data_IF_220894273292
#
_entry.id   IF_220894273292
#
_cell.length_a   1.000
_cell.length_b   1.000
_cell.length_c   1.000
_cell.angle_alpha   90.00
_cell.angle_beta   90.00
_cell.angle_gamma   90.00
#
_symmetry.space_group_name_H-M   'P 1'
#
loop_
_entity.id
_entity.type
_entity.pdbx_description
1 polymer ?
#
# COMPACT_ATOMS: atom_id res chain seq x y z
N UNK A 1 -7.26 34.38 -16.29
CA UNK A 1 -6.72 34.31 -15.11
C UNK A 1 -5.76 32.66 -15.42
N UNK A 2 -4.90 32.32 -15.57
CA UNK A 2 -4.34 31.30 -16.03
C UNK A 2 -3.90 30.56 -15.06
N UNK A 3 -4.16 29.38 -14.85
CA UNK A 3 -4.19 28.67 -13.60
C UNK A 3 -2.43 28.19 -14.20
N UNK A 4 -2.04 28.15 -12.69
CA UNK A 4 -0.45 27.86 -12.79
C UNK A 4 -0.66 26.63 -12.63
N UNK A 5 -0.43 25.36 -13.64
CA UNK A 5 0.25 23.80 -13.71
C UNK A 5 1.23 24.13 -12.50
N UNK A 6 0.97 23.70 -11.68
CA UNK A 6 2.32 23.56 -10.79
C UNK A 6 2.74 22.03 -11.41
N UNK A 7 3.87 22.42 -11.87
CA UNK A 7 4.42 21.11 -12.62
C UNK A 7 5.25 19.58 -11.24
N UNK A 8 4.11 18.90 -11.27
CA UNK A 8 4.43 17.40 -11.07
C UNK A 8 6.27 17.52 -11.34
N UNK A 9 6.77 17.91 -10.19
CA UNK A 9 8.77 17.50 -10.37
C UNK A 9 8.64 16.16 -9.97
N UNK A 10 9.15 15.29 -11.03
CA UNK A 10 9.66 14.32 -11.02
C UNK A 10 10.60 14.04 -10.33
N UNK A 11 10.28 13.82 -8.64
CA UNK A 11 11.49 14.01 -7.81
C UNK A 11 12.52 12.78 -9.07
N UNK A 12 13.38 13.25 -8.80
CA UNK A 12 14.72 12.21 -9.58
C UNK A 12 14.88 11.28 -8.25
N UNK A 13 14.74 10.07 -8.48
CA UNK A 13 15.19 9.40 -7.09
C UNK A 13 16.86 9.22 -6.94
N UNK A 14 17.60 9.44 -6.47
CA UNK A 14 18.89 9.00 -5.67
C UNK A 14 19.14 7.61 -6.46
N UNK A 15 19.76 7.67 -7.09
CA UNK A 15 20.63 6.24 -7.63
C UNK A 15 21.45 5.03 -6.82
N UNK A 16 21.02 3.91 -6.59
CA UNK A 16 21.51 3.82 -5.53
C UNK A 16 22.78 2.58 -6.45
N UNK A 17 24.17 3.32 -5.77
CA UNK A 17 25.44 2.12 -6.37
C UNK A 17 26.27 1.49 -6.18
N UNK A 18 25.19 0.60 -4.69
CA UNK A 18 25.56 -0.29 -4.42
C UNK A 18 25.57 -1.71 -5.75
N UNK A 19 26.59 -2.53 -5.44
CA UNK A 19 26.90 -3.63 -6.58
C UNK A 19 26.52 -4.67 -6.42
N UNK A 20 26.17 -5.56 -4.97
CA UNK A 20 25.78 -6.05 -4.37
C UNK A 20 24.37 -6.31 -3.31
N UNK A 21 23.76 -6.99 -3.74
CA UNK A 21 22.38 -7.14 -2.43
C UNK A 21 22.17 -8.61 -1.70
N UNK A 22 22.02 -7.74 -0.59
CA UNK A 22 22.07 -8.36 0.87
C UNK A 22 20.77 -9.29 0.81
N UNK A 23 20.39 -10.49 0.94
CA UNK A 23 19.46 -11.30 0.86
C UNK A 23 19.27 -11.97 2.33
N UNK A 24 17.88 -12.22 2.71
CA UNK A 24 17.51 -12.53 4.13
C UNK A 24 16.18 -13.03 4.08
N UNK A 25 15.85 -14.48 4.93
CA UNK A 25 14.88 -14.50 4.62
C UNK A 25 13.98 -14.12 6.26
N UNK A 26 12.95 -13.69 5.99
CA UNK A 26 11.82 -13.14 6.22
C UNK A 26 10.37 -13.26 6.28
N UNK A 27 9.81 -13.17 7.56
CA UNK A 27 8.00 -13.84 7.28
C UNK A 27 7.90 -14.77 6.48
N UNK A 28 8.56 -16.02 6.19
CA UNK A 28 8.93 -16.81 5.27
C UNK A 28 9.10 -16.75 3.81
N UNK A 29 9.24 -15.08 3.58
CA UNK A 29 9.80 -14.83 2.33
C UNK A 29 10.86 -14.51 2.01
N UNK A 30 11.51 -13.49 1.35
CA UNK A 30 12.69 -13.34 1.07
C UNK A 30 13.03 -11.82 0.75
N UNK A 31 13.37 -11.04 1.99
CA UNK A 31 13.73 -9.71 1.97
C UNK A 31 15.25 -9.47 1.19
N UNK A 32 15.37 -8.48 0.22
CA UNK A 32 16.46 -7.99 -0.63
C UNK A 32 16.73 -6.56 -0.14
N UNK A 33 17.99 -6.04 0.20
CA UNK A 33 18.73 -5.18 0.54
C UNK A 33 19.70 -4.36 -0.48
N UNK A 34 19.63 -3.51 -1.16
CA UNK A 34 20.70 -2.58 -1.85
C UNK A 34 20.31 -1.52 -1.26
N UNK A 35 21.67 -0.32 -1.14
CA UNK A 35 21.70 0.79 -1.16
C UNK A 35 23.28 1.27 -0.62
N UNK A 36 23.70 2.54 -1.02
CA UNK A 36 24.88 3.35 -0.29
C UNK A 36 24.28 4.01 1.18
N UNK A 37 25.38 4.17 1.52
CA UNK A 37 25.58 5.03 2.19
C UNK A 37 27.29 5.79 2.80
N UNK A 38 27.00 7.03 3.24
CA UNK A 38 28.42 7.72 3.01
C UNK A 38 28.15 8.63 4.65
N UNK A 39 29.24 7.62 5.11
CA UNK A 39 29.93 8.16 6.44
C UNK A 39 30.43 9.43 6.51
N UNK A 40 30.10 10.40 6.77
CA UNK A 40 30.35 11.63 6.90
C UNK A 40 29.86 12.15 8.33
N UNK A 41 30.35 13.33 8.78
CA UNK A 41 29.63 13.66 10.02
C UNK A 41 28.35 13.29 10.37
N UNK A 42 27.84 13.77 9.37
CA UNK A 42 26.36 13.58 8.62
C UNK A 42 25.94 12.57 7.94
N UNK A 43 25.81 11.13 8.04
CA UNK A 43 25.51 10.14 7.64
C UNK A 43 24.27 10.49 6.17
N UNK A 44 24.59 10.27 5.12
CA UNK A 44 23.69 10.60 4.29
C UNK A 44 23.42 8.73 3.59
N UNK A 45 21.92 8.39 3.46
CA UNK A 45 21.91 7.21 3.02
C UNK A 45 20.57 7.20 1.64
N UNK A 46 20.81 5.91 1.03
CA UNK A 46 19.72 5.72 -0.12
C UNK A 46 19.82 4.40 0.14
N UNK A 47 18.49 3.32 0.10
CA UNK A 47 18.09 2.31 0.20
C UNK A 47 16.97 1.65 0.27
N UNK A 48 17.07 0.71 -0.94
CA UNK A 48 15.74 -0.25 -1.35
C UNK A 48 15.62 -1.16 -1.08
N UNK A 49 15.04 -1.82 -0.73
CA UNK A 49 14.13 -2.77 -0.04
C UNK A 49 13.25 -3.61 -0.61
N UNK A 50 13.40 -4.57 -0.79
CA UNK A 50 12.50 -5.62 -1.80
C UNK A 50 11.77 -6.94 -0.39
N UNK A 51 10.50 -7.16 -0.26
CA UNK A 51 9.81 -8.20 0.02
C UNK A 51 8.84 -9.12 -1.19
N UNK A 52 9.87 -10.62 -1.38
CA UNK A 52 9.25 -11.19 -2.22
C UNK A 52 8.61 -12.48 -1.43
N UNK A 53 7.12 -13.03 -1.19
CA UNK A 53 6.37 -13.67 -0.76
C UNK A 53 6.64 -13.66 0.37
N UNK A 54 6.65 -13.04 1.27
CA UNK A 54 6.10 -12.82 2.62
C UNK A 54 4.67 -13.17 2.92
N UNK A 55 4.68 -14.08 4.10
CA UNK A 55 3.50 -14.33 4.97
C UNK A 55 3.17 -13.13 5.74
N UNK A 56 1.57 -12.67 5.45
CA UNK A 56 1.09 -12.00 5.86
C UNK A 56 0.50 -12.53 7.65
N UNK A 57 0.29 -13.41 7.38
CA UNK A 57 -0.19 -14.00 8.86
C UNK A 57 1.30 -13.91 9.89
N UNK A 58 2.36 -14.48 9.26
CA UNK A 58 3.33 -14.67 10.19
C UNK A 58 4.31 -13.13 10.75
N UNK A 59 3.43 -12.01 9.44
CA UNK A 59 3.75 -10.69 10.06
C UNK A 59 2.89 -10.27 10.90
N UNK A 60 1.53 -10.86 10.83
CA UNK A 60 0.39 -9.67 11.78
C UNK A 60 0.39 -10.85 13.20
N UNK A 61 1.54 -12.09 13.45
CA UNK A 61 1.62 -12.51 14.51
C UNK A 61 2.72 -12.08 15.07
N UNK A 62 3.46 -11.32 14.49
CA UNK A 62 5.03 -10.78 15.22
C UNK A 62 4.31 -9.17 15.78
N UNK A 63 3.74 -8.66 14.65
CA UNK A 63 3.94 -7.08 14.68
C UNK A 63 1.96 -6.52 15.02
N UNK A 64 1.05 -7.23 15.27
CA UNK A 64 -0.48 -6.47 14.94
C UNK A 64 -0.89 -7.87 16.10
N UNK A 65 -0.78 -7.43 17.58
CA UNK A 65 -1.23 -8.26 18.28
C UNK A 65 -2.84 -8.11 18.33
N UNK A 66 -3.20 -9.35 18.85
CA UNK A 66 -4.90 -9.16 18.71
C UNK A 66 -5.08 -9.19 17.28
N UNK A 67 -4.33 -9.70 16.10
CA UNK A 67 -4.74 -9.32 14.23
C UNK A 67 -4.54 -11.10 13.84
N UNK A 68 -5.29 -11.87 14.52
CA UNK A 68 -4.73 -13.27 14.27
C UNK A 68 -5.51 -14.00 13.06
N UNK A 69 -6.19 -13.68 12.07
CA UNK A 69 -7.33 -14.09 10.96
C UNK A 69 -6.43 -13.29 9.80
N UNK A 70 -5.15 -12.68 9.72
CA UNK A 70 -4.81 -11.76 8.39
C UNK A 70 -3.97 -12.83 7.91
N UNK A 71 -4.74 -13.51 6.76
CA UNK A 71 -3.85 -14.45 5.69
C UNK A 71 -3.56 -13.85 4.87
N UNK A 72 -2.60 -14.23 3.67
CA UNK A 72 -2.21 -13.59 1.89
C UNK A 72 -0.32 -13.75 1.99
N UNK A 73 -0.14 -13.42 0.53
CA UNK A 73 1.20 -13.52 0.43
C UNK A 73 1.44 -11.51 0.01
N UNK A 74 2.54 -11.09 0.76
CA UNK A 74 2.62 -10.12 0.47
C UNK A 74 4.18 -9.87 -0.10
N UNK A 75 3.99 -9.07 -1.67
CA UNK A 75 4.78 -8.54 -2.54
C UNK A 75 5.21 -7.06 -2.46
N UNK A 76 6.66 -6.46 -2.46
CA UNK A 76 6.61 -4.99 -2.28
C UNK A 76 7.95 -4.35 -2.28
N UNK A 77 8.61 -3.01 -2.56
CA UNK A 77 9.75 -2.77 -2.23
C UNK A 77 9.14 -1.01 -1.87
N UNK A 78 9.82 -0.57 -1.15
CA UNK A 78 10.44 0.27 -0.36
C UNK A 78 11.84 1.11 -1.32
N UNK A 79 11.83 2.00 -1.25
CA UNK A 79 12.81 3.21 -1.75
C UNK A 79 12.67 4.48 -0.77
N UNK A 80 14.17 4.25 0.41
CA UNK A 80 14.38 4.79 1.89
C UNK A 80 15.45 5.50 1.38
N UNK A 81 15.49 6.95 1.63
CA UNK A 81 16.83 7.91 1.60
C UNK A 81 16.69 9.00 2.25
N UNK A 82 17.70 9.66 3.26
CA UNK A 82 17.94 10.53 4.56
C UNK A 82 19.35 11.31 4.65
N UNK A 83 19.48 11.51 5.87
CA UNK A 83 20.28 12.04 6.31
C UNK A 83 20.01 11.99 7.68
N UNK A 84 21.31 11.62 8.94
CA UNK A 84 21.57 11.85 10.45
C UNK A 84 20.78 10.21 10.59
N UNK A 85 20.32 10.58 12.13
CA UNK A 85 18.92 10.21 12.02
C UNK A 85 18.15 10.19 12.82
N UNK A 86 17.75 11.13 12.52
CA UNK A 86 16.47 12.07 12.72
C UNK A 86 15.50 11.45 11.53
N UNK A 87 14.15 10.82 11.95
CA UNK A 87 13.30 10.35 11.51
C UNK A 87 12.53 11.32 10.88
N UNK A 88 12.36 12.82 11.27
CA UNK A 88 11.83 13.71 10.18
C UNK A 88 12.60 14.01 8.97
N UNK A 89 13.91 13.41 9.14
CA UNK A 89 14.98 13.41 7.78
C UNK A 89 14.31 12.35 6.80
N UNK A 90 14.18 10.96 6.95
CA UNK A 90 13.73 10.06 6.33
C UNK A 90 12.45 10.43 4.87
N UNK A 91 12.92 10.10 4.05
CA UNK A 91 12.36 10.03 2.86
C UNK A 91 11.82 8.62 2.32
N UNK A 92 10.93 8.80 1.27
CA UNK A 92 10.78 7.34 0.53
C UNK A 92 9.60 7.01 -0.16
N UNK A 93 9.58 6.29 -0.69
CA UNK A 93 8.16 5.49 -1.57
C UNK A 93 8.44 4.03 -1.89
N UNK A 94 7.12 3.84 -2.24
CA UNK A 94 7.37 2.22 -2.22
C UNK A 94 5.75 1.56 -2.54
N UNK A 95 5.47 0.62 -2.68
CA UNK A 95 3.95 -0.23 -3.03
C UNK A 95 4.53 -1.64 -2.17
N UNK A 96 3.11 -1.80 -1.84
CA UNK A 96 3.09 -2.91 -1.08
C UNK A 96 1.62 -3.81 -2.21
N UNK A 97 1.96 -4.72 -2.10
CA UNK A 97 0.28 -6.21 -2.68
C UNK A 97 0.74 -7.08 -2.02
N UNK A 98 -0.47 -7.55 -1.51
CA UNK A 98 -1.00 -8.70 -0.82
C UNK A 98 -2.11 -9.35 -1.93
N UNK A 99 -1.70 -10.36 -2.32
CA UNK A 99 -2.54 -11.46 -3.51
C UNK A 99 -2.12 -12.52 -3.57
N UNK A 100 -2.71 -14.18 -2.97
CA UNK A 100 -3.99 -13.97 -2.55
C UNK A 100 -3.86 -13.14 -1.65
N UNK A 101 -4.84 -12.78 -0.78
CA UNK A 101 -5.33 -12.34 0.98
C UNK A 101 -6.70 -13.04 1.07
N UNK A 102 -6.71 -13.06 2.68
CA UNK A 102 -7.56 -13.52 3.54
C UNK A 102 -8.47 -12.10 4.72
N UNK A 103 -8.28 -10.91 3.99
CA UNK A 103 -8.26 -9.82 4.92
C UNK A 103 -9.94 -9.49 5.28
N UNK A 104 -10.56 -10.41 6.41
CA UNK A 104 -11.93 -10.35 6.86
C UNK A 104 -11.90 -10.15 7.97
N UNK A 105 -10.82 -10.26 9.19
CA UNK A 105 -11.16 -9.50 10.81
C UNK A 105 -10.51 -8.36 10.84
N UNK A 106 -10.19 -7.24 9.98
CA UNK A 106 -10.28 -5.83 10.54
C UNK A 106 -11.28 -5.66 11.28
N UNK A 107 -11.11 -5.38 12.87
CA UNK A 107 -12.53 -4.87 13.50
C UNK A 107 -13.24 -3.91 12.86
N UNK A 108 -12.09 -2.92 11.93
CA UNK A 108 -12.90 -2.00 10.91
C UNK A 108 -14.04 -2.47 10.31
N UNK A 109 -13.79 -3.46 9.33
CA UNK A 109 -14.51 -4.20 8.31
C UNK A 109 -15.87 -4.88 9.06
N UNK A 110 -15.46 -5.37 10.16
CA UNK A 110 -16.54 -6.17 10.31
C UNK A 110 -17.72 -5.19 10.87
N UNK A 111 -17.17 -4.56 11.70
CA UNK A 111 -18.57 -3.09 11.80
C UNK A 111 -19.14 -2.51 10.80
N UNK A 112 -18.75 -2.59 9.37
CA UNK A 112 -19.26 -2.02 8.20
C UNK A 112 -19.88 -3.57 7.92
N UNK A 113 -20.05 -4.57 8.49
CA UNK A 113 -20.92 -5.41 7.70
C UNK A 113 -22.06 -5.87 8.87
N UNK A 114 -21.68 -5.46 10.03
CA UNK A 114 -22.90 -5.43 11.32
C UNK A 114 -23.64 -3.85 10.92
N UNK A 115 -23.38 -2.78 10.35
CA UNK A 115 -24.00 -1.88 9.95
C UNK A 115 -25.25 -2.05 8.69
N UNK A 116 -24.06 -2.62 7.71
CA UNK A 116 -25.03 -2.12 6.80
C UNK A 116 -25.65 -3.99 6.62
N UNK A 117 -26.02 -4.60 7.29
CA UNK A 117 -26.74 -6.13 7.25
C UNK A 117 -26.44 -6.53 5.98
N UNK A 118 -25.10 -6.49 5.96
CA UNK A 118 -24.87 -7.26 4.52
C UNK A 118 -24.99 -9.15 4.75
N UNK A 119 -25.03 -10.13 4.18
CA UNK A 119 -24.93 -11.65 4.68
C UNK A 119 -23.26 -11.29 4.76
N UNK A 120 -23.15 -12.03 6.24
CA UNK A 120 -21.68 -12.10 6.49
C UNK A 120 -21.40 -13.41 5.51
N UNK A 121 -20.04 -12.39 4.82
CA UNK A 121 -19.15 -12.90 3.10
C UNK A 121 -18.98 -14.68 3.70
N UNK A 122 -19.38 -15.63 3.43
CA UNK A 122 -19.16 -16.50 3.88
C UNK A 122 -17.47 -17.53 3.56
N UNK A 123 -16.78 -16.77 2.43
CA UNK A 123 -15.01 -16.50 2.60
C UNK A 123 -14.41 -16.03 2.15
N UNK A 124 -14.00 -15.04 3.37
CA UNK A 124 -13.11 -13.74 3.17
C UNK A 124 -13.83 -12.15 2.33
N UNK A 125 -13.48 -11.54 2.69
CA UNK A 125 -13.70 -9.81 2.23
C UNK A 125 -13.27 -9.68 1.77
N UNK A 126 -12.16 -9.48 1.66
CA UNK A 126 -11.18 -9.04 0.49
C UNK A 126 -9.97 -10.25 -0.13
N UNK A 127 -9.58 -10.30 -1.54
CA UNK A 127 -9.09 -11.10 -1.84
C UNK A 127 -7.54 -10.55 -2.62
N UNK A 128 -7.59 -9.63 -2.45
CA UNK A 128 -6.19 -8.49 -2.48
C UNK A 128 -6.24 -7.32 -2.13
N UNK A 129 -5.26 -6.87 -1.59
CA UNK A 129 -5.20 -5.44 -1.28
C UNK A 129 -3.71 -4.77 -2.23
N UNK A 130 -3.34 -3.51 -2.38
CA UNK A 130 -2.56 -2.72 -3.61
C UNK A 130 -2.22 -1.70 -2.30
N UNK A 131 -1.42 -0.60 -1.96
CA UNK A 131 -1.36 0.45 -1.64
C UNK A 131 0.11 0.69 -2.02
N UNK A 132 0.34 2.14 -2.62
CA UNK A 132 1.00 3.27 -3.02
C UNK A 132 1.27 4.12 -2.39
N UNK A 133 2.39 4.49 -1.86
CA UNK A 133 2.71 5.52 -0.77
C UNK A 133 4.41 6.02 -1.16
N UNK A 134 3.99 7.10 -0.24
CA UNK A 134 5.35 7.84 -0.24
C UNK A 134 5.21 7.95 1.67
N UNK A 135 6.71 8.71 1.62
CA UNK A 135 7.48 8.54 3.09
C UNK A 135 7.74 9.99 3.29
N UNK A 136 7.10 10.78 3.82
CA UNK A 136 8.22 12.04 4.75
C UNK A 136 7.14 12.24 5.78
N UNK A 137 8.41 13.17 7.07
CA UNK A 137 7.98 13.44 8.15
C UNK A 137 7.60 12.74 8.92
N UNK A 138 7.93 11.30 9.57
CA UNK A 138 7.29 10.55 10.21
C UNK A 138 5.85 10.04 9.85
N UNK A 139 5.37 10.38 8.27
CA UNK A 139 4.17 9.66 8.25
C UNK A 139 4.58 9.17 6.21
N UNK A 140 3.59 8.04 7.01
CA UNK A 140 3.27 7.32 5.11
C UNK A 140 2.04 8.27 4.73
N UNK A 141 2.28 9.08 3.50
CA UNK A 141 1.02 9.26 2.75
C UNK A 141 0.73 8.09 1.82
N UNK A 142 -0.24 7.68 1.88
CA UNK A 142 -1.16 6.63 1.25
C UNK A 142 -1.92 7.60 0.15
N UNK A 143 -1.42 7.73 -1.17
CA UNK A 143 -1.67 7.63 -2.18
C UNK A 143 -2.64 7.21 -3.02
N UNK A 144 -2.24 5.94 -2.92
CA UNK A 144 -3.30 5.15 -3.64
C UNK A 144 -3.51 3.75 -2.71
N UNK A 145 -4.88 3.34 -2.29
CA UNK A 145 -5.19 1.94 -1.62
C UNK A 145 -6.47 1.66 -2.28
N UNK A 146 -6.20 0.23 -2.88
CA UNK A 146 -7.43 -0.83 -3.23
C UNK A 146 -7.55 -1.91 -2.50
N UNK A 147 -7.81 -2.42 -1.90
CA UNK A 147 -8.92 -3.71 -1.36
C UNK A 147 -9.62 -4.15 -2.30
N UNK A 148 -9.62 -5.15 -3.23
CA UNK A 148 -10.54 -5.80 -3.63
C UNK A 148 -11.13 -7.67 -3.26
N UNK A 149 -12.51 -7.64 -3.31
CA UNK A 149 -13.20 -8.91 -2.63
C UNK A 149 -14.38 -8.59 -4.10
N UNK A 150 -15.21 -9.79 -3.97
CA UNK A 150 -15.90 -10.21 -4.66
C UNK A 150 -16.97 -9.68 -4.35
N UNK A 151 -17.23 -9.61 -3.09
CA UNK A 151 -18.77 -8.98 -2.24
C UNK A 151 -18.65 -6.83 -2.87
N UNK A 152 -17.44 -7.06 -1.79
CA UNK A 152 -17.44 -5.25 -2.08
C UNK A 152 -15.81 -5.04 -2.46
N UNK A 153 -15.93 -4.00 -2.92
CA UNK A 153 -14.24 -3.29 -3.16
C UNK A 153 -14.02 -2.15 -2.58
N UNK A 154 -13.18 -1.63 -2.43
CA UNK A 154 -12.92 -0.36 -1.03
C UNK A 154 -11.69 0.28 -2.20
N UNK A 155 -11.80 1.58 -2.12
CA UNK A 155 -10.71 2.31 -2.69
C UNK A 155 -10.01 3.78 -2.14
N UNK A 156 -9.23 4.05 -2.02
CA UNK A 156 -9.26 5.08 -0.72
C UNK A 156 -7.98 6.45 -2.08
N UNK A 157 -7.72 7.55 -1.65
CA UNK A 157 -6.86 8.29 -2.15
C UNK A 157 -6.63 9.72 -1.05
N UNK A 158 -5.19 9.60 -0.55
CA UNK A 158 -5.02 10.63 0.19
C UNK A 158 -5.27 10.26 1.86
N UNK A 159 -4.68 9.01 2.11
CA UNK A 159 -4.90 8.37 3.37
C UNK A 159 -3.46 8.91 4.09
N UNK A 160 -2.92 8.60 5.23
CA UNK A 160 -2.56 8.68 6.29
C UNK A 160 -2.34 7.89 7.36
N UNK A 161 -0.46 6.95 7.31
CA UNK A 161 -0.35 6.39 8.18
C UNK A 161 0.92 7.14 9.31
N UNK A 162 0.90 7.20 10.59
CA UNK A 162 2.15 8.01 11.22
C UNK A 162 2.93 7.02 11.84
N UNK A 163 4.49 7.51 12.15
CA UNK A 163 5.22 6.20 12.92
C UNK A 163 4.90 6.07 13.88
N UNK A 164 4.03 6.69 14.83
CA UNK A 164 3.42 6.91 16.01
C UNK A 164 2.07 5.91 15.87
N UNK A 165 2.05 5.65 14.99
CA UNK A 165 0.61 4.35 14.68
C UNK A 165 -0.57 5.41 14.51
N UNK A 166 -0.94 6.52 14.81
CA UNK A 166 -2.11 7.04 14.49
C UNK A 166 -2.05 7.10 12.58
N UNK A 167 -3.68 6.79 12.32
CA UNK A 167 -4.20 6.42 11.03
C UNK A 167 -5.12 7.38 11.09
N UNK A 168 -5.23 7.82 9.83
CA UNK A 168 -6.55 8.26 8.98
C UNK A 168 -6.39 7.89 7.49
N UNK A 169 -7.29 7.50 7.38
CA UNK A 169 -7.28 7.04 5.67
C UNK A 169 -8.91 6.71 5.60
N UNK A 170 -9.38 7.22 4.27
CA UNK A 170 -11.37 7.64 4.00
C UNK A 170 -10.76 6.31 2.80
N UNK A 171 -11.79 5.31 2.86
CA UNK A 171 -12.01 4.73 1.64
C UNK A 171 -13.50 4.54 0.87
N UNK A 172 -13.42 4.24 0.08
CA UNK A 172 -14.92 4.57 -1.02
C UNK A 172 -15.25 3.01 -1.77
N UNK A 173 -16.62 2.82 -1.67
CA UNK A 173 -17.13 1.60 -2.16
C UNK A 173 -18.27 2.18 -3.13
N UNK A 174 -18.31 1.52 -4.39
CA UNK A 174 -19.97 2.03 -4.99
C UNK A 174 -20.42 0.43 -4.45
N UNK A 175 -21.75 0.38 -4.28
CA UNK A 175 -22.62 -0.76 -4.48
C UNK A 175 -23.06 -0.68 -5.61
N UNK A 176 -22.95 -1.94 -6.73
CA UNK A 176 -23.58 -2.14 -8.20
C UNK A 176 -25.10 -2.94 -7.87
N UNK A 177 -25.87 -2.14 -8.56
CA UNK A 177 -27.22 -2.67 -8.37
C UNK A 177 -27.66 -3.64 -8.63
N UNK A 178 -26.85 -4.33 -9.48
CA UNK A 178 -26.71 -6.42 -9.82
C UNK A 178 -26.36 -6.89 -8.60
N UNK A 179 -25.92 -6.53 -7.62
CA UNK A 179 -25.59 -7.83 -6.60
C UNK A 179 -26.42 -7.32 -5.19
N UNK A 180 -27.28 -6.93 -4.92
CA UNK A 180 -28.13 -6.17 -4.01
C UNK A 180 -29.22 -7.33 -4.17
N UNK A 181 -29.29 -8.41 -3.30
CA UNK A 181 -31.21 -8.94 -2.87
C UNK A 181 -31.57 -8.54 -1.38
N UNK A 182 -30.83 -7.39 -1.08
CA UNK A 182 -30.75 -6.96 0.36
C UNK A 182 -32.21 -5.34 0.71
N UNK A 183 -33.12 -6.08 1.46
CA UNK A 183 -34.32 -4.88 1.32
C UNK A 183 -33.78 -3.49 1.99
N UNK A 184 -32.60 -3.38 3.33
CA UNK A 184 -31.86 -2.56 3.74
C UNK A 184 -31.22 -1.44 3.10
N UNK A 185 -30.66 -2.19 2.12
CA UNK A 185 -29.78 -0.87 1.14
C UNK A 185 -30.19 -0.06 -0.07
N UNK A 186 -31.70 -0.64 0.00
CA UNK A 186 -32.12 -0.01 -0.84
C UNK A 186 -32.97 1.39 0.06
N UNK A 187 -33.37 1.26 0.55
CA UNK A 187 -33.70 2.27 2.02
C UNK A 187 -32.67 3.68 1.87
N UNK A 188 -31.24 3.19 1.81
CA UNK A 188 -30.27 4.32 1.89
C UNK A 188 -29.99 4.72 0.80
N UNK A 189 -29.96 4.17 -0.93
CA UNK A 189 -29.98 4.82 -2.10
C UNK A 189 -31.22 5.98 -2.15
N UNK A 190 -32.31 5.48 -1.45
CA UNK A 190 -33.44 6.30 -1.82
C UNK A 190 -32.95 8.13 -1.97
N UNK A 191 -33.08 8.56 -2.86
CA UNK A 191 -33.04 10.36 -2.82
C UNK A 191 -31.54 10.89 -3.03
N UNK A 192 -30.59 10.38 -3.07
CA UNK A 192 -29.40 10.87 -2.77
C UNK A 192 -28.34 10.13 -4.00
N UNK A 193 -27.96 10.93 -4.77
CA UNK A 193 -27.46 10.57 -6.30
C UNK A 193 -26.10 9.76 -6.58
N UNK A 194 -25.77 9.22 -5.51
CA UNK A 194 -24.35 8.77 -5.98
C UNK A 194 -24.25 7.23 -5.68
N UNK A 195 -25.20 6.59 -4.77
CA UNK A 195 -24.61 5.44 -4.61
C UNK A 195 -23.22 4.56 -4.27
N UNK A 196 -22.61 5.53 -3.37
CA UNK A 196 -21.10 5.97 -2.73
C UNK A 196 -21.08 5.53 -1.36
N UNK A 197 -20.53 4.80 -0.49
CA UNK A 197 -20.09 4.81 0.80
C UNK A 197 -18.78 4.93 0.92
N UNK A 198 -18.57 6.01 1.74
CA UNK A 198 -17.10 6.35 2.57
C UNK A 198 -17.18 5.83 3.90
N UNK A 199 -15.98 4.80 4.25
CA UNK A 199 -15.96 4.29 5.43
C UNK A 199 -14.25 5.08 5.78
N UNK A 200 -14.29 5.66 7.22
CA UNK A 200 -13.42 6.28 7.87
C UNK A 200 -12.88 5.51 8.80
N UNK A 201 -11.40 5.31 8.54
CA UNK A 201 -10.53 4.79 9.36
C UNK A 201 -10.26 5.71 10.38
N UNK A 202 -9.95 6.09 11.54
CA UNK A 202 -9.46 6.79 12.38
C UNK A 202 -8.96 6.14 13.49
N UNK A 203 -8.36 6.62 14.37
CA UNK A 203 -7.12 5.90 15.91
C UNK A 203 -6.09 5.80 15.56
N UNK A 204 -5.72 4.53 16.11
CA UNK A 204 -4.29 3.79 15.97
C UNK A 204 -4.77 2.89 15.06
N UNK A 205 -3.62 2.18 14.40
CA UNK A 205 -3.37 0.99 13.67
C UNK A 205 -3.40 -0.50 14.48
N UNK A 206 -3.39 -0.32 16.21
CA UNK A 206 -4.26 -1.29 16.65
C UNK A 206 -4.85 -0.70 17.25
N UNK A 207 -6.02 0.40 17.39
CA UNK A 207 -7.09 0.82 17.86
C UNK A 207 -8.05 1.22 16.78
N UNK A 208 -8.34 0.76 15.70
CA UNK A 208 -8.68 1.78 14.53
C UNK A 208 -10.41 1.84 14.90
N UNK A 209 -10.59 3.29 15.23
CA UNK A 209 -12.35 3.64 15.08
C UNK A 209 -12.51 3.65 13.54
N UNK A 210 -13.71 3.29 13.33
CA UNK A 210 -14.65 3.27 11.88
C UNK A 210 -15.98 4.18 12.34
N UNK A 211 -16.22 5.32 11.36
CA UNK A 211 -17.43 5.86 10.80
C UNK A 211 -17.76 4.93 9.52
N UNK A 212 -19.06 5.39 8.56
CA UNK A 212 -19.87 5.13 7.88
C UNK A 212 -20.62 6.16 7.34
N UNK A 213 -20.07 7.23 6.42
CA UNK A 213 -20.92 8.06 5.73
C UNK A 213 -21.34 7.46 4.16
N UNK A 214 -22.79 7.44 4.29
CA UNK A 214 -23.72 7.13 3.43
C UNK A 214 -24.33 7.89 2.22
N UNK A 215 -23.89 9.63 2.62
CA UNK A 215 -23.70 10.88 1.87
C UNK A 215 -22.56 11.94 1.37
N UNK A 216 -20.90 11.15 1.18
CA UNK A 216 -20.03 11.83 0.68
C UNK A 216 -20.19 12.61 0.32
N UNK A 217 -19.63 13.61 0.76
CA UNK A 217 -19.09 15.36 -0.45
C UNK A 217 -18.00 14.68 -1.45
N UNK A 218 -18.62 14.79 -2.46
CA UNK A 218 -17.75 13.78 -3.49
C UNK A 218 -17.10 15.06 -4.29
N UNK A 219 -16.14 15.86 -4.08
CA UNK A 219 -15.01 16.54 -4.75
C UNK A 219 -15.15 15.77 -5.97
N UNK A 220 -14.56 17.09 -7.06
CA UNK A 220 -14.01 16.70 -8.33
C UNK A 220 -12.73 15.69 -8.73
N UNK A 221 -11.74 16.33 -8.01
CA UNK A 221 -10.68 15.56 -8.00
C UNK A 221 -11.17 13.47 -7.11
N UNK A 222 -12.06 13.52 -6.22
CA UNK A 222 -12.77 12.21 -6.04
C UNK A 222 -13.36 11.84 -6.82
N UNK A 223 -14.18 12.10 -7.61
CA UNK A 223 -15.03 11.81 -8.62
C UNK A 223 -14.46 11.30 -9.79
N UNK A 224 -13.37 12.29 -10.07
CA UNK A 224 -12.20 11.91 -11.19
C UNK A 224 -11.55 10.37 -11.06
N UNK A 225 -10.98 10.24 -9.94
CA UNK A 225 -10.37 9.20 -9.27
C UNK A 225 -11.06 7.77 -8.93
N UNK A 226 -12.56 7.77 -8.60
CA UNK A 226 -13.51 6.88 -8.79
C UNK A 226 -14.16 6.70 -9.76
N UNK A 227 -14.38 7.77 -10.78
CA UNK A 227 -14.37 7.07 -12.52
C UNK A 227 -13.51 6.51 -13.41
N UNK A 228 -11.78 6.46 -12.95
CA UNK A 228 -10.81 6.35 -13.32
C UNK A 228 -10.70 4.66 -13.00
N UNK A 229 -10.68 4.41 -11.39
CA UNK A 229 -10.75 3.05 -10.88
C UNK A 229 -11.86 2.35 -11.81
N UNK A 230 -13.22 2.71 -11.70
CA UNK A 230 -13.77 2.06 -12.41
C UNK A 230 -14.16 1.40 -13.53
N UNK A 231 -13.60 2.40 -14.99
CA UNK A 231 -13.12 1.85 -15.72
C UNK A 231 -11.93 1.21 -15.90
N UNK A 232 -11.46 0.49 -14.78
CA UNK A 232 -10.07 -0.76 -14.78
C UNK A 232 -8.80 -0.03 -15.35
N UNK A 233 -9.01 1.53 -15.52
CA UNK A 233 -7.63 2.33 -15.41
C UNK A 233 -6.93 2.58 -14.27
N UNK A 234 -5.62 1.84 -14.30
CA UNK A 234 -5.13 1.87 -12.71
C UNK A 234 -4.51 3.21 -12.61
N UNK A 235 -4.62 4.14 -11.55
CA UNK A 235 -4.57 5.24 -11.22
C UNK A 235 -3.11 5.29 -11.65
N UNK A 236 -2.46 5.48 -12.87
CA UNK A 236 -1.31 6.12 -13.34
C UNK A 236 0.01 4.45 -12.95
N UNK A 237 -0.17 4.22 -14.27
CA UNK A 237 0.57 2.91 -14.61
C UNK A 237 1.40 1.99 -13.32
N UNK A 238 0.42 1.68 -12.47
CA UNK A 238 0.81 0.61 -11.20
C UNK A 238 1.33 -0.75 -11.92
N UNK A 239 1.49 -0.98 -13.15
CA UNK A 239 2.16 -1.74 -14.15
C UNK A 239 3.90 -0.86 -14.70
N UNK A 240 4.24 -0.41 -13.64
CA UNK A 240 5.96 -0.27 -13.73
C UNK A 240 6.48 -1.64 -13.27
N UNK A 241 6.72 -2.35 -14.74
CA UNK A 241 7.41 -3.68 -14.72
C UNK A 241 8.98 -3.24 -14.39
N UNK A 242 8.95 -3.84 -12.82
CA UNK A 242 10.44 -4.22 -12.73
C UNK A 242 11.81 -3.72 -13.78
N UNK A 243 12.31 -2.72 -13.68
CA UNK A 243 13.19 -2.65 -14.13
C UNK A 243 14.59 -2.41 -13.10
N UNK A 244 14.75 -3.90 -12.95
CA UNK A 244 16.23 -3.71 -12.28
C UNK A 244 17.02 -2.32 -12.93
N UNK A 245 17.40 -1.94 -12.20
CA UNK A 245 19.08 -0.75 -12.72
C UNK A 245 19.39 -1.85 -13.40
N UNK A 246 19.86 -1.32 -14.41
CA UNK A 246 20.95 -2.15 -15.15
C UNK A 246 21.93 -2.31 -14.72
N UNK A 247 22.30 -3.84 -14.35
CA UNK A 247 23.89 -4.07 -13.78
C UNK A 247 24.82 -3.66 -15.33
N UNK A 248 25.42 -2.35 -15.21
CA UNK A 248 26.28 -2.08 -16.13
C UNK A 248 27.42 -3.31 -15.76
N UNK A 249 27.54 -4.49 -17.25
CA UNK A 249 28.14 -5.46 -16.85
C UNK A 249 29.47 -4.86 -17.93
N UNK A 250 30.50 -4.20 -17.08
CA UNK A 250 31.95 -4.43 -18.05
C UNK A 250 32.32 -5.12 -16.93
N UNK A 251 32.22 -6.25 -17.58
CA UNK A 251 33.30 -7.57 -17.13
C UNK A 251 34.08 -7.38 -18.32
N UNK A 252 35.37 -7.22 -17.80
CA UNK A 252 36.92 -7.52 -17.74
C UNK A 252 37.13 -8.85 -17.20
N UNK A 253 36.64 -9.87 -18.28
CA UNK A 253 36.77 -10.66 -17.80
C UNK A 253 38.43 -11.02 -17.68
N UNK A 254 38.68 -11.10 -16.21
CA UNK A 254 39.91 -11.78 -15.67
C UNK A 254 39.86 -13.07 -15.10
N UNK A 255 39.70 -14.34 -16.12
CA UNK A 255 40.15 -15.47 -15.96
C UNK A 255 41.19 -15.27 -14.67
N UNK A 256 41.23 -16.03 -13.44
CA UNK A 256 41.82 -16.49 -12.76
C UNK A 256 42.06 -18.07 -12.73
N UNK A 257 43.52 -18.93 -13.24
CA UNK A 257 42.84 -19.75 -13.26
C UNK A 257 43.68 -21.06 -11.90
N UNK A 258 42.49 -21.90 -11.47
CA UNK A 258 42.59 -22.66 -10.53
C UNK A 258 43.92 -23.61 -10.67
N UNK A 259 44.98 -23.45 -9.81
CA UNK A 259 45.94 -24.75 -9.93
C UNK A 259 45.31 -26.16 -9.41
N UNK A 260 45.10 -27.02 -10.01
CA UNK A 260 45.22 -28.29 -9.65
C UNK A 260 45.98 -28.68 -8.85
N UNK A 261 45.76 -29.49 -7.96
CA UNK A 261 46.68 -30.86 -7.77
C UNK A 261 45.60 -31.56 -6.23
N UNK A 262 45.00 -32.74 -5.87
CA UNK A 262 45.63 -33.78 -5.89
C UNK A 262 45.19 -34.34 -4.66
#
# INVERSE_FOLDING_TARGET
RQIRREQFQSVSLPQINSMQPISAKAIRGVLTCMGDIELNDIPTYNMQIELNRGLLEEYAARYMPGQSQLRGVMNGWIQLWGRGSNKSDLKGQGQLQISPAAIYELPPIAQIFKVVRLAQPDKTAFDSAFCDFTVSNQTFHLKYIELKGNAISLYGQAGEAHFDGRLKVDLFSQLTRRQLPLPAITQLIGHATSGWIRVELRGTTSSPIVDIKSNPLLDGSLKTFLNNVMRGRPAGNATGRWTRPAQTSNQTQKQFPLPFAQ
#
